data_IF_717283837920
#
_entry.id   IF_717283837920
#
_cell.length_a   1.000
_cell.length_b   1.000
_cell.length_c   1.000
_cell.angle_alpha   90.00
_cell.angle_beta   90.00
_cell.angle_gamma   90.00
#
_symmetry.space_group_name_H-M   'P 1'
#
loop_
_entity.id
_entity.type
_entity.pdbx_description
1 polymer ?
#
# COMPACT_ATOMS: atom_id res chain seq x y z
N UNK A 1 -67.14 -43.10 111.03
CA UNK A 1 -66.91 -43.47 109.73
C UNK A 1 -66.12 -42.35 109.05
N UNK A 2 -64.96 -41.96 109.68
CA UNK A 2 -64.33 -40.09 109.31
C UNK A 2 -63.52 -40.54 107.37
N UNK A 3 -64.28 -40.53 106.74
CA UNK A 3 -63.44 -40.92 105.71
C UNK A 3 -62.31 -40.43 105.33
N UNK A 4 -61.06 -40.99 105.38
CA UNK A 4 -59.75 -40.75 104.93
C UNK A 4 -59.54 -40.19 103.94
N UNK A 5 -59.53 -38.51 102.86
CA UNK A 5 -59.65 -38.52 102.03
C UNK A 5 -57.69 -38.51 101.48
N UNK A 6 -57.53 -39.38 100.84
CA UNK A 6 -56.25 -39.98 100.57
C UNK A 6 -54.87 -39.05 100.69
N UNK A 7 -53.98 -38.69 101.02
CA UNK A 7 -52.64 -38.18 100.59
C UNK A 7 -52.61 -38.30 99.41
N UNK A 8 -52.94 -38.82 98.37
CA UNK A 8 -52.70 -38.92 97.32
C UNK A 8 -53.41 -38.03 96.56
N UNK A 9 -54.74 -36.87 97.26
CA UNK A 9 -55.42 -36.33 96.60
C UNK A 9 -55.16 -35.12 96.50
N UNK A 10 -54.52 -34.74 98.02
CA UNK A 10 -53.62 -33.40 97.96
C UNK A 10 -52.49 -33.46 97.58
N UNK A 11 -51.74 -34.24 97.11
CA UNK A 11 -50.61 -34.44 96.22
C UNK A 11 -50.69 -33.98 95.03
N UNK A 12 -52.04 -34.74 94.26
CA UNK A 12 -52.29 -34.85 92.70
C UNK A 12 -53.15 -33.27 92.92
N UNK A 13 -53.27 -32.63 93.57
CA UNK A 13 -53.87 -30.87 93.85
C UNK A 13 -52.54 -29.78 93.64
N UNK A 14 -51.49 -30.37 94.82
CA UNK A 14 -50.58 -29.83 94.71
C UNK A 14 -49.79 -29.61 93.22
N UNK A 15 -49.61 -30.82 92.04
CA UNK A 15 -49.10 -31.05 91.15
C UNK A 15 -49.69 -30.31 90.15
N UNK A 16 -51.15 -30.29 90.02
CA UNK A 16 -51.94 -29.24 89.04
C UNK A 16 -51.61 -28.00 89.57
N UNK A 17 -51.36 -27.61 90.51
CA UNK A 17 -50.86 -26.22 90.69
C UNK A 17 -49.93 -25.81 90.55
N UNK A 18 -48.75 -26.73 90.67
CA UNK A 18 -47.62 -26.26 90.06
C UNK A 18 -47.63 -25.99 88.57
N UNK A 19 -47.49 -27.72 87.83
CA UNK A 19 -48.17 -27.36 86.63
C UNK A 19 -48.83 -26.29 85.85
N UNK A 20 -49.84 -25.41 86.35
CA UNK A 20 -50.63 -24.33 86.25
C UNK A 20 -49.61 -22.96 85.76
N UNK A 21 -48.80 -23.24 87.72
CA UNK A 21 -47.70 -22.14 87.80
C UNK A 21 -46.67 -21.80 86.97
N UNK A 22 -45.92 -23.01 86.00
CA UNK A 22 -45.32 -23.48 84.97
C UNK A 22 -46.02 -22.87 83.61
N UNK A 23 -47.08 -23.48 83.71
CA UNK A 23 -47.72 -23.11 82.37
C UNK A 23 -48.25 -21.42 82.08
N UNK A 24 -48.37 -20.93 83.44
CA UNK A 24 -48.66 -19.30 83.27
C UNK A 24 -47.28 -18.98 83.18
N UNK A 25 -45.61 -19.32 83.89
CA UNK A 25 -44.76 -18.87 83.60
C UNK A 25 -44.13 -18.98 82.20
N UNK A 26 -44.54 -19.75 81.17
CA UNK A 26 -44.35 -20.50 79.91
C UNK A 26 -45.14 -19.69 79.28
N UNK A 27 -46.33 -19.08 79.48
CA UNK A 27 -47.45 -18.32 79.05
C UNK A 27 -46.90 -16.84 79.11
N UNK A 28 -46.26 -16.34 79.93
CA UNK A 28 -45.47 -15.00 80.69
C UNK A 28 -44.61 -15.16 79.43
N UNK A 29 -43.57 -15.80 79.32
CA UNK A 29 -42.40 -15.55 78.93
C UNK A 29 -42.55 -15.84 77.06
N UNK A 30 -43.58 -16.60 76.69
CA UNK A 30 -43.94 -16.23 75.36
C UNK A 30 -44.86 -15.17 74.96
N UNK A 31 -45.42 -14.25 76.00
CA UNK A 31 -45.74 -12.92 75.81
C UNK A 31 -45.11 -11.90 76.27
N UNK A 32 -43.91 -12.10 76.90
CA UNK A 32 -42.84 -11.19 76.59
C UNK A 32 -42.23 -11.34 75.30
N UNK A 33 -41.82 -12.80 74.88
CA UNK A 33 -41.44 -12.69 73.37
C UNK A 33 -41.70 -12.08 72.47
N UNK A 34 -43.34 -12.55 72.29
CA UNK A 34 -43.90 -11.92 71.40
C UNK A 34 -44.25 -9.95 71.45
N UNK A 35 -44.13 -9.97 72.54
CA UNK A 35 -43.70 -8.37 72.81
C UNK A 35 -42.53 -7.90 72.80
N UNK A 36 -41.53 -8.64 72.55
CA UNK A 36 -40.11 -7.71 72.28
C UNK A 36 -39.88 -8.43 70.70
N UNK A 37 -40.60 -8.93 70.00
CA UNK A 37 -40.28 -9.17 68.78
C UNK A 37 -41.09 -8.13 67.85
N UNK A 38 -42.31 -7.91 68.37
CA UNK A 38 -43.46 -6.76 67.83
C UNK A 38 -42.20 -5.26 68.19
N UNK A 39 -41.75 -4.95 69.00
CA UNK A 39 -41.13 -3.94 69.95
C UNK A 39 -39.94 -3.43 68.89
N UNK A 40 -38.95 -4.90 67.75
CA UNK A 40 -38.63 -4.54 67.30
C UNK A 40 -38.99 -4.80 65.79
N UNK A 41 -39.81 -5.23 65.55
CA UNK A 41 -40.55 -5.20 64.13
C UNK A 41 -41.02 -3.51 63.89
N UNK A 42 -41.43 -2.88 64.79
CA UNK A 42 -42.01 -1.28 65.15
C UNK A 42 -40.73 -0.65 65.20
N UNK A 43 -39.87 -1.01 65.49
CA UNK A 43 -38.29 0.07 65.55
C UNK A 43 -37.66 -0.37 64.09
N UNK A 44 -37.68 -1.58 63.39
CA UNK A 44 -37.59 -1.69 62.05
C UNK A 44 -37.87 -1.37 61.33
N UNK A 45 -39.31 -1.17 61.07
CA UNK A 45 -40.08 -0.78 60.09
C UNK A 45 -40.39 1.18 60.39
N UNK A 46 -40.10 1.70 61.64
CA UNK A 46 -39.93 3.29 61.98
C UNK A 46 -38.60 3.44 60.67
N UNK A 47 -37.48 2.68 61.25
CA UNK A 47 -35.88 3.03 60.69
C UNK A 47 -36.30 2.58 58.99
N UNK A 48 -36.84 1.53 58.98
CA UNK A 48 -37.43 1.36 57.22
C UNK A 48 -37.89 2.61 56.86
N UNK A 49 -39.13 3.69 56.96
CA UNK A 49 -39.54 4.49 56.78
C UNK A 49 -38.97 5.92 56.90
N UNK A 50 -38.11 6.18 57.50
CA UNK A 50 -37.29 7.35 57.77
C UNK A 50 -35.85 7.24 56.97
N UNK A 51 -35.76 6.26 56.25
CA UNK A 51 -35.14 5.80 55.06
C UNK A 51 -35.53 5.83 53.86
N UNK A 52 -36.84 5.61 53.87
CA UNK A 52 -37.69 6.05 52.26
C UNK A 52 -37.69 7.22 51.89
N UNK A 53 -37.77 8.08 53.36
CA UNK A 53 -38.32 9.20 53.72
C UNK A 53 -36.98 10.06 52.53
N UNK A 54 -35.93 9.61 53.27
CA UNK A 54 -34.24 10.51 53.38
C UNK A 54 -34.17 10.52 51.28
N UNK A 55 -34.83 8.64 51.18
CA UNK A 55 -34.50 8.49 49.76
C UNK A 55 -35.59 10.06 48.72
N UNK A 56 -36.53 9.70 49.11
CA UNK A 56 -37.75 10.54 48.49
C UNK A 56 -37.00 12.01 48.96
N UNK A 57 -36.72 12.33 49.39
CA UNK A 57 -36.28 13.73 50.11
C UNK A 57 -35.15 14.02 48.75
N UNK A 58 -34.23 12.98 49.31
CA UNK A 58 -32.62 13.25 48.24
C UNK A 58 -33.48 13.22 46.68
N UNK A 59 -34.11 12.54 46.22
CA UNK A 59 -34.49 12.75 45.21
C UNK A 59 -35.55 14.24 44.63
N UNK A 60 -35.92 14.31 45.99
CA UNK A 60 -36.92 15.82 45.80
C UNK A 60 -35.91 16.92 45.43
N UNK A 61 -34.59 17.10 46.10
CA UNK A 61 -33.56 17.95 46.37
C UNK A 61 -32.89 17.57 44.93
N UNK A 62 -32.82 16.83 44.72
CA UNK A 62 -31.67 16.58 43.55
C UNK A 62 -32.67 17.33 41.81
N UNK A 63 -34.18 16.99 41.67
CA UNK A 63 -34.82 17.48 41.00
C UNK A 63 -35.00 18.90 40.91
N UNK A 64 -34.92 19.78 41.89
CA UNK A 64 -35.03 20.55 42.02
C UNK A 64 -33.53 21.52 42.04
N UNK A 65 -32.69 20.73 42.71
CA UNK A 65 -31.09 21.01 41.40
C UNK A 65 -30.64 20.97 40.43
N UNK A 66 -31.31 20.10 39.72
CA UNK A 66 -31.13 19.86 38.28
C UNK A 66 -31.86 21.22 37.34
N UNK A 67 -33.63 21.19 37.99
CA UNK A 67 -34.14 22.26 37.61
C UNK A 67 -33.66 23.59 37.15
N UNK A 68 -32.79 23.95 38.76
CA UNK A 68 -32.50 25.30 39.02
C UNK A 68 -30.83 25.54 37.86
N UNK A 69 -30.60 24.58 38.18
CA UNK A 69 -29.13 24.69 37.08
C UNK A 69 -29.64 24.33 35.82
N UNK A 70 -30.19 23.92 35.35
CA UNK A 70 -30.91 24.69 33.91
C UNK A 70 -31.52 26.12 33.73
N UNK A 71 -32.03 26.64 34.35
CA UNK A 71 -33.25 27.60 34.33
C UNK A 71 -32.13 28.91 35.00
N UNK A 72 -31.07 28.64 35.96
CA UNK A 72 -30.68 29.89 36.24
C UNK A 72 -29.36 29.77 35.85
N UNK A 73 -29.02 30.98 34.87
CA UNK A 73 -27.63 30.53 34.29
C UNK A 73 -26.33 31.31 35.25
N UNK A 74 -26.66 32.16 36.63
CA UNK A 74 -25.64 32.65 37.55
C UNK A 74 -25.65 30.98 38.43
N UNK A 75 -26.63 30.57 38.62
CA UNK A 75 -26.08 29.07 39.42
C UNK A 75 -25.96 28.46 38.64
N UNK A 76 -25.56 28.04 38.00
CA UNK A 76 -24.71 27.36 36.72
C UNK A 76 -23.55 27.67 36.49
N UNK A 77 -23.02 29.01 36.26
CA UNK A 77 -22.06 29.13 36.29
C UNK A 77 -21.00 29.26 37.51
N UNK A 78 -21.64 29.82 39.06
CA UNK A 78 -21.05 29.47 40.17
C UNK A 78 -21.01 28.48 40.66
N UNK A 79 -21.54 27.09 40.40
CA UNK A 79 -21.75 25.58 40.36
C UNK A 79 -20.50 24.99 39.80
N UNK A 80 -20.43 25.66 38.39
CA UNK A 80 -19.49 24.97 37.30
C UNK A 80 -18.32 25.63 38.07
N UNK A 81 -18.09 26.62 38.12
CA UNK A 81 -16.95 27.43 38.98
C UNK A 81 -16.60 26.82 40.23
N UNK A 82 -17.49 26.57 41.14
CA UNK A 82 -16.97 25.65 42.66
C UNK A 82 -16.60 24.34 42.15
N UNK A 83 -17.30 23.65 41.57
CA UNK A 83 -16.80 22.43 41.07
C UNK A 83 -15.24 22.10 40.42
N UNK A 84 -14.99 23.05 39.59
CA UNK A 84 -13.68 22.73 38.67
C UNK A 84 -12.91 23.74 40.14
N UNK A 85 -13.08 24.56 40.74
CA UNK A 85 -11.67 24.98 41.94
C UNK A 85 -11.88 23.69 42.48
N UNK A 86 -12.33 22.76 43.28
CA UNK A 86 -12.85 21.03 43.95
C UNK A 86 -11.74 20.43 43.39
N UNK A 87 -12.27 20.47 42.02
CA UNK A 87 -11.48 19.30 41.31
C UNK A 87 -9.88 19.60 40.80
N UNK A 88 -9.60 20.91 40.93
CA UNK A 88 -8.18 21.31 40.53
C UNK A 88 -7.70 21.35 41.89
N UNK A 89 -8.26 21.69 43.14
CA UNK A 89 -7.60 21.08 44.68
C UNK A 89 -7.01 19.95 44.30
N UNK A 90 -8.28 19.33 44.27
CA UNK A 90 -7.64 18.22 44.71
C UNK A 90 -6.42 17.18 43.65
N UNK A 91 -6.34 17.47 41.78
CA UNK A 91 -5.13 17.55 41.54
C UNK A 91 -3.88 17.80 42.12
N UNK A 92 -4.25 19.19 42.63
CA UNK A 92 -2.80 19.83 43.18
C UNK A 92 -2.80 18.93 44.38
N UNK A 93 -3.71 18.49 45.56
CA UNK A 93 -3.10 17.73 46.74
C UNK A 93 -3.66 16.35 47.15
N UNK A 94 -4.03 15.63 45.82
CA UNK A 94 -4.05 14.64 45.50
C UNK A 94 -2.99 13.48 44.62
N UNK A 95 -2.22 13.22 45.09
CA UNK A 95 -0.82 11.89 43.76
C UNK A 95 -1.77 11.00 43.08
N UNK A 96 -2.55 9.81 43.66
CA UNK A 96 -3.66 9.19 43.20
C UNK A 96 -4.45 9.40 42.22
N UNK A 97 -5.08 10.74 42.63
CA UNK A 97 -6.03 11.34 41.70
C UNK A 97 -5.21 12.04 40.76
N UNK A 98 -4.57 12.92 41.26
CA UNK A 98 -3.34 13.28 39.64
C UNK A 98 -3.13 12.56 38.52
N UNK A 99 -2.37 11.04 39.09
CA UNK A 99 -1.98 9.61 38.51
C UNK A 99 -3.03 9.50 37.46
N UNK A 100 -3.80 9.12 38.35
CA UNK A 100 -5.36 8.24 37.01
C UNK A 100 -5.91 9.73 36.49
N UNK A 101 -5.77 11.14 36.67
CA UNK A 101 -6.27 11.84 35.43
C UNK A 101 -5.24 11.85 34.16
N UNK A 102 -4.06 12.06 34.89
CA UNK A 102 -2.77 11.62 33.76
C UNK A 102 -2.91 10.22 32.75
N UNK A 103 -3.56 9.43 33.60
CA UNK A 103 -3.27 8.14 32.89
C UNK A 103 -4.61 8.01 32.05
N UNK A 104 -5.88 8.19 32.58
CA UNK A 104 -6.88 8.28 31.10
C UNK A 104 -6.82 9.35 30.41
N UNK A 105 -5.72 10.84 30.61
CA UNK A 105 -5.80 11.86 29.86
C UNK A 105 -4.83 11.55 28.79
N UNK A 106 -3.67 10.12 28.50
CA UNK A 106 -2.50 9.72 27.84
C UNK A 106 -3.70 8.74 27.07
N UNK A 107 -4.13 8.05 27.33
CA UNK A 107 -4.95 7.08 27.09
C UNK A 107 -6.11 7.29 25.38
N UNK A 108 -7.03 8.79 26.24
CA UNK A 108 -7.64 9.45 25.38
C UNK A 108 -7.21 9.79 24.03
N UNK A 109 -6.09 10.44 24.57
CA UNK A 109 -5.06 11.30 23.44
C UNK A 109 -4.26 10.85 22.64
N UNK A 110 -4.05 9.17 22.93
CA UNK A 110 -3.51 8.24 22.00
C UNK A 110 -4.42 7.43 21.25
N UNK A 111 -5.79 6.80 21.39
CA UNK A 111 -6.85 6.99 20.74
C UNK A 111 -7.17 8.26 19.89
N UNK A 112 -7.53 8.88 20.16
CA UNK A 112 -7.58 10.53 19.37
C UNK A 112 -6.84 10.90 18.34
N UNK A 113 -5.36 10.24 18.85
CA UNK A 113 -4.14 10.14 18.23
C UNK A 113 -4.32 9.18 16.52
N UNK A 114 -4.57 8.29 16.80
CA UNK A 114 -4.59 6.87 15.80
C UNK A 114 -5.53 6.98 15.57
N UNK A 115 -6.91 7.27 15.81
CA UNK A 115 -8.38 7.59 14.83
C UNK A 115 -8.91 8.41 13.99
N UNK A 116 -8.11 9.83 14.64
CA UNK A 116 -8.07 11.26 14.00
C UNK A 116 -7.52 11.59 13.20
N UNK A 117 -7.12 11.65 11.76
CA UNK A 117 -6.60 12.26 11.02
C UNK A 117 -6.23 13.46 11.32
N UNK A 118 -7.08 14.55 11.19
CA UNK A 118 -6.69 16.16 11.45
C UNK A 118 -6.21 16.39 12.74
N UNK A 119 -6.51 15.83 13.98
CA UNK A 119 -5.88 15.94 15.56
C UNK A 119 -3.97 14.93 15.07
N UNK A 120 -4.24 14.28 14.42
CA UNK A 120 -2.87 13.60 14.41
C UNK A 120 -1.81 14.24 13.91
N UNK A 121 -2.37 15.69 12.89
CA UNK A 121 -2.12 16.12 11.53
C UNK A 121 -1.48 17.71 12.48
N UNK A 122 -2.32 17.66 13.33
CA UNK A 122 -2.19 19.21 13.99
C UNK A 122 -1.21 18.83 15.52
N UNK A 123 -1.24 17.89 15.62
CA UNK A 123 -0.69 17.44 17.30
C UNK A 123 1.15 16.43 16.22
N UNK A 124 1.34 17.01 15.50
CA UNK A 124 2.66 16.60 14.90
C UNK A 124 2.93 17.97 14.63
N UNK A 125 2.13 18.46 13.83
CA UNK A 125 2.47 20.37 13.74
C UNK A 125 2.75 20.74 14.81
N UNK A 126 2.13 21.05 16.08
CA UNK A 126 2.33 21.60 16.88
C UNK A 126 3.58 20.96 17.83
N UNK A 127 3.84 19.63 18.00
CA UNK A 127 4.96 19.11 18.67
C UNK A 127 6.45 19.43 17.82
N UNK A 128 5.95 19.58 16.83
CA UNK A 128 7.50 19.89 15.79
C UNK A 128 7.56 21.57 16.20
N UNK A 129 6.80 22.34 16.37
CA UNK A 129 6.98 23.95 16.44
C UNK A 129 7.57 24.36 17.95
N UNK A 130 7.02 23.30 19.18
CA UNK A 130 7.82 23.40 20.30
C UNK A 130 8.81 22.62 20.23
N UNK A 131 9.07 21.90 19.43
CA UNK A 131 10.61 21.20 19.72
C UNK A 131 11.72 22.40 18.80
N UNK A 132 11.10 23.13 17.97
CA UNK A 132 12.09 23.87 17.08
C UNK A 132 12.00 24.91 18.10
N UNK A 133 11.24 25.69 19.04
CA UNK A 133 11.52 26.45 20.28
C UNK A 133 11.93 26.43 21.01
N UNK A 134 12.07 25.34 21.80
CA UNK A 134 13.12 24.50 22.51
C UNK A 134 14.47 24.84 22.11
N UNK A 135 14.47 24.24 20.66
CA UNK A 135 16.00 23.92 20.24
C UNK A 135 16.81 25.72 19.78
N UNK A 136 16.13 26.46 19.35
CA UNK A 136 16.51 27.70 19.62
C UNK A 136 16.04 28.45 20.37
N UNK A 137 15.60 28.29 21.68
CA UNK A 137 15.73 29.18 22.97
C UNK A 137 16.89 28.68 24.15
N UNK A 138 16.84 27.31 23.62
CA UNK A 138 17.43 26.55 25.15
C UNK A 138 19.16 25.87 24.50
N UNK A 139 20.32 26.31 24.68
CA UNK A 139 20.92 26.16 24.67
C UNK A 139 21.75 24.48 24.79
N UNK A 140 21.27 24.68 26.14
CA UNK A 140 21.58 23.02 26.58
C UNK A 140 20.87 22.05 25.85
N UNK A 141 19.47 21.33 25.75
CA UNK A 141 18.87 20.92 24.81
C UNK A 141 19.10 21.20 23.56
N UNK A 142 19.90 22.01 22.75
CA UNK A 142 20.71 22.19 21.36
C UNK A 142 21.53 21.51 21.33
N UNK A 143 22.29 22.09 22.40
CA UNK A 143 23.77 20.64 22.29
C UNK A 143 23.44 19.41 22.53
N UNK A 144 22.30 18.73 23.66
CA UNK A 144 22.12 17.22 23.91
C UNK A 144 21.55 17.08 22.14
N UNK A 145 20.69 17.74 21.83
CA UNK A 145 19.99 16.84 20.39
C UNK A 145 21.14 17.75 19.46
N UNK A 146 22.07 17.66 18.93
CA UNK A 146 23.08 18.44 18.12
C UNK A 146 24.37 16.55 18.36
N UNK A 147 23.93 16.19 19.74
CA UNK A 147 25.45 15.39 20.13
C UNK A 147 24.37 14.29 20.04
N UNK A 148 23.04 13.93 20.10
CA UNK A 148 22.12 12.35 20.21
C UNK A 148 22.35 12.50 18.73
N UNK A 149 21.88 13.37 17.46
CA UNK A 149 22.26 13.02 16.17
C UNK A 149 23.64 12.46 15.84
N UNK A 150 24.57 13.06 16.28
CA UNK A 150 25.91 12.77 16.19
C UNK A 150 25.83 11.24 16.40
N UNK A 151 25.94 11.19 17.67
CA UNK A 151 25.73 9.85 17.92
C UNK A 151 25.09 8.38 16.95
N UNK A 152 24.03 8.87 16.60
CA UNK A 152 23.17 8.09 15.53
C UNK A 152 23.76 7.92 13.98
N UNK A 153 24.30 9.07 13.47
CA UNK A 153 25.54 8.95 12.34
C UNK A 153 26.60 8.32 12.55
N UNK A 154 27.13 8.52 13.68
CA UNK A 154 28.00 7.56 13.89
C UNK A 154 27.92 6.16 14.12
N UNK A 155 26.65 5.67 14.35
CA UNK A 155 25.97 4.30 14.52
C UNK A 155 25.81 3.22 13.27
N UNK A 156 25.29 4.42 12.48
CA UNK A 156 24.14 3.85 11.44
C UNK A 156 24.96 4.36 10.24
N UNK A 157 26.46 4.73 10.32
CA UNK A 157 27.06 4.57 9.47
C UNK A 157 27.64 3.10 8.71
N UNK A 158 27.15 2.03 8.95
CA UNK A 158 26.93 0.56 8.21
C UNK A 158 26.82 0.35 7.08
N UNK A 159 27.34 -0.07 5.85
CA UNK A 159 27.12 -0.60 4.86
C UNK A 159 25.72 -1.31 4.63
N UNK A 160 25.18 -2.03 5.52
CA UNK A 160 23.46 -1.55 5.09
C UNK A 160 22.68 -0.83 4.94
N UNK A 161 22.90 0.17 5.86
CA UNK A 161 22.23 1.83 5.77
C UNK A 161 22.75 2.75 5.17
N UNK A 162 24.02 2.30 4.47
CA UNK A 162 24.31 3.44 3.23
C UNK A 162 23.76 2.53 2.26
N UNK A 163 23.59 1.44 1.78
CA UNK A 163 22.69 1.00 0.74
C UNK A 163 21.39 1.17 0.88
N UNK A 164 20.68 1.04 2.08
CA UNK A 164 19.27 1.40 2.13
C UNK A 164 18.89 3.28 1.75
N UNK A 165 20.00 3.60 2.38
CA UNK A 165 19.77 5.29 2.12
C UNK A 165 19.44 5.46 0.45
N UNK A 166 20.90 4.30 -0.76
CA UNK A 166 20.90 5.07 -1.82
C UNK A 166 19.89 4.28 -2.41
N UNK A 167 18.46 3.24 -2.37
CA UNK A 167 17.91 2.87 -2.41
C UNK A 167 16.92 3.58 -2.43
N UNK A 168 16.54 4.35 -1.61
CA UNK A 168 15.68 5.43 -0.68
C UNK A 168 15.66 6.28 -1.73
N UNK A 169 16.60 6.66 -2.02
CA UNK A 169 17.49 8.22 -2.33
C UNK A 169 17.17 8.01 -4.24
N UNK A 170 17.31 6.91 -4.89
CA UNK A 170 16.60 6.38 -5.93
C UNK A 170 15.39 6.32 -6.43
N UNK A 171 14.73 5.82 -5.49
CA UNK A 171 13.48 5.49 -5.19
C UNK A 171 12.50 7.09 -5.05
N UNK A 172 12.67 7.78 -4.53
CA UNK A 172 12.76 9.52 -4.61
C UNK A 172 12.54 9.85 -5.49
N UNK A 173 14.01 9.80 -6.83
CA UNK A 173 14.75 10.45 -7.53
C UNK A 173 13.35 9.70 -8.96
N UNK A 174 13.13 8.61 -8.71
CA UNK A 174 12.25 7.88 -9.85
C UNK A 174 10.73 8.63 -9.42
N UNK A 175 9.96 8.51 -8.58
CA UNK A 175 8.94 9.31 -7.78
C UNK A 175 8.87 10.61 -8.16
N UNK A 176 10.05 11.34 -7.97
CA UNK A 176 9.82 12.93 -8.36
C UNK A 176 9.64 13.18 -9.95
N UNK A 177 10.70 12.25 -11.09
CA UNK A 177 10.74 12.08 -12.27
C UNK A 177 9.02 11.61 -12.61
N UNK A 178 8.22 10.47 -12.58
CA UNK A 178 6.55 10.58 -12.41
C UNK A 178 5.62 11.49 -11.92
N UNK A 179 5.77 11.89 -10.98
CA UNK A 179 5.01 13.41 -11.05
C UNK A 179 5.58 14.30 -11.48
N UNK A 180 6.50 14.08 -11.97
CA UNK A 180 6.88 15.76 -12.88
C UNK A 180 6.57 15.48 -14.46
N UNK A 181 6.06 14.16 -14.56
CA UNK A 181 5.38 12.94 -15.94
C UNK A 181 4.61 13.69 -15.95
N UNK A 182 3.87 13.26 -14.75
CA UNK A 182 1.88 13.12 -14.24
C UNK A 182 1.43 14.66 -13.77
N UNK A 183 2.52 15.65 -13.55
CA UNK A 183 1.98 17.21 -13.25
C UNK A 183 2.38 17.85 -14.93
N UNK A 184 2.59 17.29 -15.79
CA UNK A 184 2.86 17.60 -17.44
C UNK A 184 1.38 17.08 -17.69
N UNK A 185 0.35 17.74 -17.17
CA UNK A 185 -1.17 17.88 -17.73
C UNK A 185 -1.00 18.37 -18.96
N UNK A 186 -0.74 17.38 -20.25
CA UNK A 186 -0.83 17.81 -21.90
C UNK A 186 -1.86 19.00 -22.00
N UNK A 187 -1.55 20.55 -22.18
CA UNK A 187 -2.52 21.25 -22.54
C UNK A 187 -3.23 20.67 -23.83
N UNK A 188 -4.22 21.58 -24.06
CA UNK A 188 -5.29 21.00 -25.13
C UNK A 188 -4.30 20.93 -26.53
N UNK A 189 -3.37 21.77 -26.65
CA UNK A 189 -2.53 22.16 -28.27
C UNK A 189 -1.23 20.90 -28.14
N UNK A 190 -1.27 20.30 -27.28
CA UNK A 190 -0.13 19.07 -27.29
C UNK A 190 -1.18 17.49 -27.86
N UNK A 191 -2.36 17.71 -27.53
CA UNK A 191 -3.29 16.82 -27.57
C UNK A 191 -3.89 16.58 -28.97
N UNK A 192 -3.99 17.93 -29.55
CA UNK A 192 -4.22 18.33 -31.06
C UNK A 192 -2.92 18.05 -31.97
N UNK A 193 -1.60 18.64 -31.25
CA UNK A 193 -0.77 18.07 -32.58
C UNK A 193 -0.42 16.60 -32.32
N UNK A 194 -0.82 15.99 -31.01
CA UNK A 194 -0.25 14.48 -31.39
C UNK A 194 -1.61 13.78 -32.10
N UNK A 195 -2.85 13.73 -32.04
CA UNK A 195 -3.76 13.67 -33.24
C UNK A 195 -3.33 13.91 -34.13
N UNK A 196 -2.56 14.96 -34.81
CA UNK A 196 -2.34 15.46 -35.84
C UNK A 196 -0.78 14.21 -36.72
N UNK A 197 -0.13 14.40 -35.67
CA UNK A 197 1.00 13.56 -35.63
C UNK A 197 0.73 11.96 -35.90
N UNK A 198 -0.80 11.69 -35.00
CA UNK A 198 -0.84 9.95 -35.24
C UNK A 198 -1.53 9.95 -36.59
N UNK A 199 -2.30 10.88 -36.91
CA UNK A 199 -3.11 10.71 -38.28
C UNK A 199 -2.22 10.60 -39.70
N UNK A 200 -1.14 11.42 -39.69
CA UNK A 200 -0.09 11.64 -40.18
C UNK A 200 0.91 9.98 -40.71
N UNK A 201 1.14 9.71 -39.42
CA UNK A 201 2.17 8.55 -38.73
C UNK A 201 0.79 7.35 -39.75
N UNK A 202 -0.56 7.50 -39.57
CA UNK A 202 -0.91 6.37 -40.03
C UNK A 202 -1.00 6.20 -41.33
N UNK A 203 -1.16 8.26 -42.01
CA UNK A 203 -1.06 7.90 -43.56
C UNK A 203 0.00 7.32 -43.76
N UNK A 204 1.29 7.26 -43.46
CA UNK A 204 2.59 7.01 -44.09
C UNK A 204 2.61 6.34 -43.65
N UNK A 205 1.98 4.92 -42.95
CA UNK A 205 2.32 3.69 -42.99
C UNK A 205 0.93 2.43 -43.60
N UNK A 206 0.52 3.34 -43.94
CA UNK A 206 -0.70 2.63 -45.13
C UNK A 206 -0.18 2.24 -46.44
N UNK A 207 0.87 2.22 -46.52
CA UNK A 207 1.37 1.76 -47.88
C UNK A 207 2.54 0.69 -47.53
N UNK A 208 2.92 0.53 -46.43
CA UNK A 208 4.14 -0.24 -46.03
C UNK A 208 5.90 0.24 -46.06
N UNK A 209 6.49 -0.53 -46.13
CA UNK A 209 7.81 0.02 -46.36
C UNK A 209 8.28 -0.86 -47.74
N UNK A 210 7.06 -0.90 -48.26
CA UNK A 210 7.67 -1.84 -49.95
C UNK A 210 8.64 -0.86 -50.73
N UNK A 211 9.22 -0.38 -50.06
CA UNK A 211 10.66 0.55 -51.39
C UNK A 211 11.71 -0.34 -50.78
N UNK A 212 12.48 -0.53 -51.97
CA UNK A 212 13.81 -1.10 -51.49
C UNK A 212 14.79 -0.13 -51.91
N UNK A 213 15.71 0.18 -50.72
CA UNK A 213 16.98 0.72 -51.26
C UNK A 213 18.08 -0.04 -51.90
N UNK A 214 18.60 0.83 -53.20
CA UNK A 214 19.46 0.08 -53.87
C UNK A 214 20.70 -0.20 -53.06
N UNK A 215 21.19 0.74 -52.41
CA UNK A 215 22.05 0.75 -51.90
C UNK A 215 22.60 -0.58 -50.12
N UNK A 216 21.48 0.03 -49.77
CA UNK A 216 21.27 -0.35 -47.92
C UNK A 216 20.53 -1.81 -47.71
N UNK A 217 19.38 -1.94 -49.13
CA UNK A 217 18.99 -3.36 -48.93
C UNK A 217 17.82 -3.29 -48.33
N UNK A 218 17.58 -2.15 -47.60
CA UNK A 218 16.42 -2.22 -46.81
C UNK A 218 15.41 -1.82 -47.30
N UNK A 219 13.99 -2.31 -46.95
CA UNK A 219 12.33 -2.03 -46.98
C UNK A 219 12.39 -0.82 -46.62
N UNK A 220 11.81 0.33 -47.05
CA UNK A 220 11.74 1.59 -46.57
C UNK A 220 10.17 1.96 -46.96
N UNK A 221 9.58 3.28 -46.52
CA UNK A 221 8.61 3.65 -46.49
C UNK A 221 8.58 5.11 -47.48
N UNK A 222 7.51 5.02 -48.60
CA UNK A 222 7.45 5.97 -49.86
C UNK A 222 8.23 7.49 -49.03
N UNK A 223 7.93 8.27 -48.35
CA UNK A 223 8.53 9.20 -47.79
C UNK A 223 10.41 8.95 -47.53
N UNK A 224 10.45 7.76 -47.72
CA UNK A 224 12.50 8.01 -46.84
C UNK A 224 13.03 7.50 -48.10
N UNK A 225 12.25 6.96 -49.49
CA UNK A 225 12.53 7.45 -50.69
C UNK A 225 12.88 8.12 -51.72
N UNK A 226 13.81 8.17 -52.34
CA UNK A 226 13.68 8.57 -53.92
C UNK A 226 13.76 8.16 -54.89
N UNK A 227 13.61 8.66 -56.31
CA UNK A 227 13.84 7.66 -57.42
C UNK A 227 14.97 8.01 -57.66
N UNK A 228 15.69 6.55 -58.01
CA UNK A 228 17.16 6.51 -58.43
C UNK A 228 17.20 6.51 -59.39
N UNK A 229 18.31 7.82 -60.00
CA UNK A 229 18.78 8.31 -61.34
C UNK A 229 20.13 7.96 -62.13
N UNK A 230 20.33 7.06 -62.80
CA UNK A 230 21.83 6.39 -62.68
C UNK A 230 22.79 7.52 -62.67
N UNK A 231 22.30 8.44 -63.66
CA UNK A 231 23.46 9.36 -64.24
C UNK A 231 23.74 10.23 -63.04
N UNK A 232 22.83 10.46 -61.98
CA UNK A 232 23.07 11.22 -60.71
C UNK A 232 24.35 10.44 -59.81
N UNK A 233 24.30 9.65 -59.81
CA UNK A 233 24.87 8.27 -58.64
C UNK A 233 26.24 7.76 -59.44
N UNK A 234 25.91 7.03 -60.49
CA UNK A 234 26.97 6.44 -61.17
C UNK A 234 28.01 7.01 -62.22
N UNK A 235 28.96 8.09 -61.43
CA UNK A 235 29.86 8.24 -62.07
C UNK A 235 30.94 7.91 -61.34
N UNK A 236 32.77 8.41 -62.23
CA UNK A 236 34.12 8.27 -61.73
C UNK A 236 34.39 8.56 -60.60
N UNK A 237 33.63 9.73 -59.55
CA UNK A 237 34.03 9.73 -58.40
C UNK A 237 33.15 9.52 -56.98
N UNK A 238 32.43 8.53 -56.89
CA UNK A 238 32.29 7.11 -56.74
C UNK A 238 33.19 6.14 -56.23
N UNK A 239 32.99 5.70 -54.90
CA UNK A 239 34.09 4.43 -54.64
C UNK A 239 32.98 2.97 -55.86
N UNK A 240 34.39 2.25 -55.88
CA UNK A 240 34.57 1.39 -57.00
C UNK A 240 33.56 0.29 -56.42
N UNK A 241 32.99 -0.46 -55.13
CA UNK A 241 32.10 -1.14 -54.42
C UNK A 241 30.80 -0.71 -54.26
N UNK A 242 30.42 0.80 -54.54
CA UNK A 242 29.17 0.76 -54.00
C UNK A 242 28.70 1.00 -56.00
N UNK A 243 29.85 1.35 -56.94
CA UNK A 243 29.19 1.23 -58.31
C UNK A 243 29.42 0.72 -58.53
N UNK A 244 30.02 -0.81 -58.37
CA UNK A 244 29.65 -2.29 -58.65
C UNK A 244 28.34 -2.74 -58.61
N UNK A 245 27.98 -2.63 -56.72
CA UNK A 245 27.11 -2.97 -56.04
C UNK A 245 26.06 -2.43 -56.83
N UNK A 246 25.80 -1.08 -56.83
CA UNK A 246 24.64 -0.57 -57.80
C UNK A 246 24.31 -1.17 -58.68
N UNK A 247 25.70 -1.40 -59.68
CA UNK A 247 25.25 -2.42 -61.43
C UNK A 247 24.97 -3.05 -60.93
N UNK A 248 25.23 -4.31 -60.23
CA UNK A 248 24.59 -5.63 -59.84
C UNK A 248 23.12 -5.75 -60.14
N UNK A 249 22.82 -5.02 -59.04
CA UNK A 249 21.11 -4.97 -58.61
C UNK A 249 20.64 -4.22 -60.32
N UNK A 250 21.05 -3.60 -61.02
CA UNK A 250 20.93 -2.88 -62.03
C UNK A 250 20.79 -4.12 -62.81
N UNK A 251 21.54 -4.93 -63.10
CA UNK A 251 21.36 -5.95 -63.98
C UNK A 251 20.74 -7.34 -63.68
N UNK A 252 19.67 -7.40 -62.39
CA UNK A 252 19.17 -8.34 -62.13
C UNK A 252 17.41 -8.01 -62.31
N UNK A 253 17.47 -6.97 -62.87
CA UNK A 253 16.12 -6.32 -62.88
C UNK A 253 15.47 -6.24 -63.98
N UNK A 254 14.32 -6.50 -64.68
CA UNK A 254 13.58 -6.03 -66.03
C UNK A 254 13.60 -4.82 -65.90
N UNK A 255 14.36 -4.27 -67.10
CA UNK A 255 14.34 -3.15 -67.34
C UNK A 255 13.13 -1.83 -66.93
N UNK A 256 11.87 -2.41 -66.54
CA UNK A 256 10.58 -1.30 -66.84
C UNK A 256 10.26 -1.40 -65.29
N UNK A 257 10.74 -1.81 -64.15
CA UNK A 257 10.55 -1.69 -62.91
C UNK A 257 11.59 -0.21 -62.27
N UNK A 258 10.78 0.75 -61.45
CA UNK A 258 11.04 2.13 -60.81
C UNK A 258 12.20 2.05 -59.83
N UNK A 259 13.33 2.29 -59.67
CA UNK A 259 14.27 1.80 -58.58
C UNK A 259 14.24 3.07 -57.64
N UNK A 260 14.75 2.50 -56.95
CA UNK A 260 14.73 3.76 -55.19
C UNK A 260 16.18 3.47 -54.52
N UNK A 261 16.10 4.59 -54.00
CA UNK A 261 17.55 4.85 -53.29
C UNK A 261 16.71 5.72 -52.09
N UNK A 262 17.38 5.46 -50.55
CA UNK A 262 17.29 6.06 -49.03
C UNK A 262 17.32 7.40 -49.33
N UNK A 263 16.59 8.65 -48.99
CA UNK A 263 17.84 9.84 -48.21
C UNK A 263 18.98 9.72 -48.02
N UNK A 264 19.35 8.67 -46.94
CA UNK A 264 20.46 8.57 -46.39
C UNK A 264 21.60 8.54 -46.89
N UNK A 265 21.00 7.26 -47.85
CA UNK A 265 22.13 6.47 -48.91
C UNK A 265 22.05 7.99 -49.96
N UNK A 266 22.03 8.49 -50.29
CA UNK A 266 21.49 9.42 -52.18
C UNK A 266 22.87 10.79 -50.97
N UNK A 267 22.36 11.00 -49.96
CA UNK A 267 23.10 12.14 -49.24
C UNK A 267 24.63 11.83 -48.94
N UNK A 268 24.95 10.25 -48.80
CA UNK A 268 26.05 10.24 -48.39
C UNK A 268 26.89 9.63 -49.63
N UNK A 269 26.58 9.05 -50.34
CA UNK A 269 26.68 8.69 -51.94
C UNK A 269 27.10 10.13 -52.78
N UNK A 270 26.37 11.17 -52.51
CA UNK A 270 26.92 12.60 -53.40
C UNK A 270 27.74 13.31 -52.92
N UNK A 271 27.67 12.86 -51.16
CA UNK A 271 28.94 13.51 -50.69
C UNK A 271 30.40 12.54 -51.07
N UNK A 272 30.62 11.75 -51.29
CA UNK A 272 31.49 10.90 -51.89
C UNK A 272 31.92 10.11 -50.92
N UNK A 273 30.88 9.92 -49.98
CA UNK A 273 30.75 8.82 -48.43
C UNK A 273 30.45 7.55 -49.04
N UNK A 274 30.91 6.60 -48.11
CA UNK A 274 30.22 5.32 -48.29
C UNK A 274 29.13 5.29 -46.99
N UNK A 275 27.56 5.03 -47.72
CA UNK A 275 27.12 4.95 -46.12
C UNK A 275 27.19 4.03 -45.40
N UNK A 276 26.98 4.55 -44.31
CA UNK A 276 27.10 3.65 -43.00
C UNK A 276 26.36 2.23 -43.25
N UNK A 277 25.27 2.01 -43.70
CA UNK A 277 24.48 0.85 -43.71
C UNK A 277 24.31 0.05 -45.25
N UNK A 278 25.10 1.05 -46.20
CA UNK A 278 25.31 0.14 -47.10
C UNK A 278 25.74 -1.27 -47.35
N UNK A 279 25.17 -2.15 -48.02
CA UNK A 279 25.39 -3.51 -48.46
C UNK A 279 26.95 -3.85 -48.01
N UNK A 280 27.72 -3.33 -49.33
CA UNK A 280 28.99 -3.07 -49.45
C UNK A 280 29.87 -3.08 -48.60
N UNK A 281 29.57 -2.03 -47.65
CA UNK A 281 29.67 -1.65 -46.22
C UNK A 281 30.36 -2.84 -44.84
N UNK A 282 30.78 -3.68 -45.62
CA UNK A 282 30.44 -5.00 -44.75
C UNK A 282 29.84 -5.40 -44.09
N UNK A 283 28.25 -5.17 -44.65
CA UNK A 283 26.96 -5.66 -44.12
C UNK A 283 26.41 -6.66 -45.43
N UNK A 284 27.01 -7.23 -46.03
CA UNK A 284 26.65 -7.76 -46.63
C UNK A 284 26.60 -9.21 -46.48
N UNK A 285 25.22 -9.77 -46.51
CA UNK A 285 24.87 -10.93 -45.97
C UNK A 285 25.50 -12.17 -46.80
N UNK A 286 26.40 -12.94 -46.15
CA UNK A 286 26.37 -14.39 -47.30
C UNK A 286 25.48 -15.11 -47.69
N UNK A 287 25.37 -15.86 -48.85
CA UNK A 287 24.38 -16.62 -48.90
C UNK A 287 24.23 -17.68 -48.19
N UNK A 288 22.74 -18.14 -47.70
CA UNK A 288 22.87 -19.47 -46.90
C UNK A 288 23.22 -20.74 -48.02
N UNK A 289 24.52 -20.88 -46.88
CA UNK A 289 25.02 -22.50 -47.58
C UNK A 289 24.13 -23.16 -48.52
N UNK A 290 24.14 -24.05 -49.64
CA UNK A 290 23.22 -25.12 -50.03
C UNK A 290 23.15 -26.05 -49.31
N UNK A 291 23.67 -26.65 -48.08
CA UNK A 291 23.80 -27.70 -46.96
C UNK A 291 22.32 -26.95 -46.03
N UNK A 292 22.51 -25.62 -45.82
CA UNK A 292 21.56 -24.78 -44.49
C UNK A 292 20.06 -24.74 -45.23
N UNK A 293 19.74 -24.52 -46.59
CA UNK A 293 18.89 -23.94 -47.28
C UNK A 293 17.81 -25.27 -47.39
N UNK A 294 18.33 -26.27 -47.09
CA UNK A 294 17.51 -27.93 -47.72
C UNK A 294 17.11 -28.07 -46.57
N UNK A 295 17.62 -27.52 -45.29
CA UNK A 295 17.05 -27.97 -43.71
C UNK A 295 15.79 -27.80 -43.42
N UNK A 296 14.67 -28.32 -42.52
CA UNK A 296 13.69 -27.96 -42.70
C UNK A 296 13.16 -27.10 -41.50
N UNK A 297 12.40 -26.86 -40.83
CA UNK A 297 12.13 -26.04 -39.96
C UNK A 297 12.80 -26.77 -38.38
N UNK A 298 12.76 -27.73 -38.43
CA UNK A 298 13.39 -28.47 -37.15
C UNK A 298 14.72 -28.39 -37.04
N UNK A 299 14.94 -28.97 -38.23
CA UNK A 299 16.55 -29.55 -38.40
C UNK A 299 17.42 -27.91 -37.91
N UNK A 300 16.58 -26.82 -38.92
CA UNK A 300 17.14 -25.87 -38.41
C UNK A 300 17.49 -25.02 -37.09
N UNK A 301 16.50 -25.57 -36.24
CA UNK A 301 16.22 -25.02 -35.12
C UNK A 301 16.94 -26.12 -34.54
N UNK A 302 16.98 -27.59 -34.43
CA UNK A 302 18.32 -28.14 -33.75
C UNK A 302 19.77 -27.71 -33.99
N UNK A 303 20.33 -27.20 -35.49
CA UNK A 303 21.16 -26.72 -35.68
C UNK A 303 21.82 -25.19 -34.92
N UNK A 304 20.68 -24.56 -34.10
CA UNK A 304 20.77 -23.24 -34.09
C UNK A 304 21.73 -22.91 -32.96
N UNK A 305 22.56 -22.27 -32.91
CA UNK A 305 24.05 -21.45 -32.18
C UNK A 305 23.26 -21.42 -31.11
N UNK A 306 21.70 -20.59 -31.12
CA UNK A 306 21.23 -19.64 -30.11
C UNK A 306 19.97 -20.45 -29.95
N UNK A 307 19.83 -20.97 -28.73
CA UNK A 307 17.75 -21.02 -28.69
C UNK A 307 17.22 -20.12 -27.36
N UNK A 308 16.29 -19.26 -28.59
CA UNK A 308 15.45 -18.72 -27.63
C UNK A 308 14.59 -18.85 -27.02
N UNK A 309 14.90 -18.92 -25.60
CA UNK A 309 13.98 -19.63 -24.21
C UNK A 309 12.81 -18.33 -24.14
N UNK A 310 11.81 -17.95 -24.89
CA UNK A 310 10.93 -17.05 -24.69
C UNK A 310 9.79 -17.52 -24.81
N UNK A 311 8.66 -16.91 -23.79
CA UNK A 311 7.28 -17.17 -24.12
C UNK A 311 7.28 -15.50 -24.82
N UNK A 312 5.97 -16.06 -25.53
CA UNK A 312 4.82 -14.67 -26.08
C UNK A 312 4.06 -14.85 -25.30
N UNK A 313 4.20 -13.62 -24.89
CA UNK A 313 2.64 -13.70 -24.03
C UNK A 313 1.57 -12.32 -24.93
N UNK A 314 0.70 -12.33 -25.10
CA UNK A 314 -0.50 -10.89 -25.34
C UNK A 314 -0.23 -10.16 -24.13
N UNK A 315 0.23 -8.96 -24.99
CA UNK A 315 0.06 -7.57 -23.06
C UNK A 315 -1.59 -7.44 -23.10
N UNK A 316 -2.01 -7.26 -21.71
CA UNK A 316 -3.42 -7.37 -21.58
C UNK A 316 -3.50 -5.85 -22.58
N UNK A 317 -4.20 -5.45 -23.17
CA UNK A 317 -4.32 -4.27 -23.84
C UNK A 317 -5.89 -4.15 -23.58
N UNK A 318 -6.13 -3.41 -21.99
CA UNK A 318 -7.05 -2.80 -21.72
C UNK A 318 -8.46 -2.74 -23.20
N UNK A 319 -9.86 -2.80 -22.95
CA UNK A 319 -10.86 -2.58 -23.26
C UNK A 319 -10.57 -3.07 -25.13
N UNK A 320 -9.24 -3.20 -26.17
CA UNK A 320 -9.52 -3.26 -27.08
C UNK A 320 -8.68 -4.63 -27.35
N UNK A 321 -9.43 -5.15 -28.55
CA UNK A 321 -9.89 -6.16 -29.32
C UNK A 321 -8.91 -6.96 -29.39
N UNK A 322 -8.44 -8.13 -28.98
CA UNK A 322 -8.17 -9.37 -29.28
C UNK A 322 -6.97 -9.40 -30.32
N UNK A 323 -7.60 -8.98 -31.47
CA UNK A 323 -6.78 -9.15 -32.59
C UNK A 323 -6.12 -7.80 -33.08
N UNK A 324 -5.99 -6.60 -31.85
CA UNK A 324 -5.03 -5.76 -32.11
C UNK A 324 -3.77 -5.53 -31.13
N UNK A 325 -4.24 -6.65 -29.85
CA UNK A 325 -3.28 -6.66 -28.89
C UNK A 325 -1.36 -6.81 -29.22
N UNK A 326 -0.81 -6.06 -28.60
CA UNK A 326 0.38 -5.95 -28.43
C UNK A 326 1.32 -7.56 -28.12
N UNK A 327 1.90 -8.37 -28.91
CA UNK A 327 2.25 -9.06 -28.57
C UNK A 327 3.84 -8.83 -27.59
N UNK A 328 4.00 -9.19 -26.53
CA UNK A 328 5.29 -8.77 -25.27
C UNK A 328 5.96 -10.05 -24.85
N UNK A 329 7.29 -10.36 -24.66
CA UNK A 329 7.69 -11.20 -24.10
C UNK A 329 7.96 -11.23 -22.89
N UNK A 330 7.53 -12.80 -21.71
CA UNK A 330 7.04 -12.69 -20.26
C UNK A 330 8.94 -13.31 -20.19
N UNK A 331 9.33 -13.22 -19.32
CA UNK A 331 10.78 -13.56 -19.01
C UNK A 331 11.93 -12.73 -19.24
N UNK A 332 12.72 -13.60 -18.57
CA UNK A 332 13.78 -12.91 -19.50
C UNK A 332 14.38 -13.46 -21.01
N UNK A 333 15.11 -12.34 -21.47
CA UNK A 333 15.48 -13.13 -23.07
C UNK A 333 16.37 -13.73 -23.08
N UNK A 334 16.38 -15.12 -22.12
CA UNK A 334 17.78 -15.89 -22.27
C UNK A 334 18.25 -16.85 -23.69
N UNK A 335 18.82 -16.67 -24.42
CA UNK A 335 19.31 -17.11 -25.56
C UNK A 335 20.45 -18.26 -24.72
N UNK A 336 19.94 -18.85 -25.27
CA UNK A 336 21.10 -19.95 -24.36
C UNK A 336 21.71 -20.80 -25.62
N UNK A 337 23.30 -20.51 -25.12
CA UNK A 337 24.55 -21.13 -26.83
C UNK A 337 24.00 -22.71 -26.64
N UNK A 338 23.34 -23.16 -27.82
CA UNK A 338 23.18 -24.22 -28.52
C UNK A 338 24.56 -25.12 -28.54
N UNK A 339 24.80 -26.47 -28.06
CA UNK A 339 26.28 -27.38 -28.40
C UNK A 339 25.67 -28.15 -29.95
N UNK A 340 26.14 -27.27 -30.72
CA UNK A 340 25.57 -28.35 -32.57
C UNK A 340 26.02 -29.38 -32.15
N UNK A 341 27.67 -29.73 -31.93
CA UNK A 341 27.84 -31.05 -32.04
C UNK A 341 27.31 -32.12 -31.40
N UNK A 342 27.03 -31.86 -29.90
CA UNK A 342 26.49 -32.65 -29.48
C UNK A 342 25.03 -33.19 -29.94
N UNK A 343 24.45 -32.04 -30.16
CA UNK A 343 22.98 -32.48 -30.88
C UNK A 343 23.06 -32.85 -32.17
N UNK A 344 23.80 -33.40 -33.04
CA UNK A 344 24.42 -33.82 -34.25
C UNK A 344 24.45 -35.77 -33.41
N UNK A 345 25.38 -35.49 -32.80
CA UNK A 345 25.75 -36.87 -32.13
C UNK A 345 24.55 -37.39 -31.30
N UNK A 346 23.96 -36.95 -31.03
CA UNK A 346 22.83 -37.39 -30.14
C UNK A 346 21.51 -38.21 -31.11
N UNK A 347 21.50 -37.80 -32.63
CA UNK A 347 20.54 -37.88 -33.41
C UNK A 347 21.03 -39.05 -34.36
N UNK A 348 19.94 -39.99 -34.09
CA UNK A 348 18.35 -40.41 -33.55
C UNK A 348 18.90 -40.88 -32.70
N UNK A 349 18.04 -40.69 -30.90
CA UNK A 349 18.22 -41.00 -30.03
C UNK A 349 18.17 -42.44 -30.67
N UNK A 350 18.29 -43.46 -29.65
CA UNK A 350 17.98 -44.75 -29.03
C UNK A 350 16.77 -44.96 -28.28
N UNK A 351 15.90 -45.86 -28.93
CA UNK A 351 14.61 -45.65 -28.29
C UNK A 351 14.71 -46.07 -26.54
N UNK A 352 15.46 -46.70 -26.54
CA UNK A 352 15.60 -46.76 -24.62
C UNK A 352 15.85 -45.68 -23.67
N UNK A 353 16.43 -44.58 -25.03
CA UNK A 353 16.91 -42.77 -24.11
C UNK A 353 15.88 -41.69 -24.81
N UNK A 354 14.64 -42.26 -25.61
CA UNK A 354 13.59 -41.25 -25.75
C UNK A 354 12.25 -41.43 -25.06
N UNK A 355 12.32 -42.15 -23.65
CA UNK A 355 11.09 -42.14 -23.00
C UNK A 355 11.03 -41.65 -21.53
N UNK A 356 12.53 -40.75 -21.14
CA UNK A 356 12.66 -40.22 -19.65
C UNK A 356 12.43 -38.81 -20.50
#
# INVERSE_FOLDING_TARGET
MVCKKSTASKVKTRKVAYKRKQHAHSYASRSWRILLLTVRAVQKFSSFKRKNFRIHEKKRIKKYILLKYHNNTKFRVENNSHASQRILNKYHNNTTFRNKIKSRSKIHTLNKYHNNFDFRNQYKARAKTEVLKKYYTNNSIRLKMIQRALNSYRSNNTLITRKSRQLYNQRRRILKKYASIQSHKCTLKHSNLYKQNLKEFRKIIREGPDYVCLSCGLALFRNQVIPFVKDKYINEKISYEIKKHIQSYLKYSSSTEQKWICKSCSDKIKKRQMPSRSVVNKLKVCDVPSELKRLNNLEKHLIALRLPFMKIVNLTSGKLSSRLSQKGTKGPLHCVPSDVEDTVIALPRPVDKSMM
#
